data_IF_550664081785
#
_entry.id   IF_550664081785
#
_cell.length_a   1.000
_cell.length_b   1.000
_cell.length_c   1.000
_cell.angle_alpha   90.00
_cell.angle_beta   90.00
_cell.angle_gamma   90.00
#
_symmetry.space_group_name_H-M   'P 1'
#
loop_
_entity.id
_entity.type
_entity.pdbx_description
1 polymer ?
#
# COMPACT_ATOMS: atom_id res chain seq x y z
N UNK A 1 0.22 -8.62 -11.07
CA UNK A 1 0.21 -7.37 -10.22
C UNK A 1 0.89 -6.29 -10.03
N UNK A 2 1.12 -5.05 -9.84
CA UNK A 2 2.03 -4.02 -9.57
C UNK A 2 1.38 -3.44 -9.16
N UNK A 3 2.15 -2.75 -7.81
CA UNK A 3 1.89 -1.47 -6.84
C UNK A 3 2.18 0.07 -7.46
N UNK A 4 1.88 0.89 -7.21
CA UNK A 4 2.11 2.44 -7.46
C UNK A 4 2.00 2.95 -5.76
N UNK A 5 4.03 2.98 -5.68
CA UNK A 5 4.30 3.39 -4.33
C UNK A 5 4.94 4.61 -4.24
N UNK A 6 4.41 5.73 -3.66
CA UNK A 6 4.87 6.99 -3.55
C UNK A 6 5.73 7.35 -1.86
N UNK A 7 6.76 7.75 -2.06
CA UNK A 7 7.73 8.09 -1.05
C UNK A 7 7.67 10.09 -0.83
N UNK A 8 7.05 10.15 0.30
CA UNK A 8 6.50 11.87 0.77
C UNK A 8 7.29 11.55 1.95
N UNK A 9 7.44 13.29 1.97
CA UNK A 9 8.07 14.00 3.43
C UNK A 9 9.68 13.55 3.36
N UNK A 10 10.43 13.32 2.21
CA UNK A 10 11.65 12.85 2.23
C UNK A 10 12.70 13.90 3.18
N UNK A 11 13.01 13.65 3.96
CA UNK A 11 14.18 14.91 4.64
C UNK A 11 14.99 13.77 4.82
N UNK A 12 16.48 14.49 4.92
CA UNK A 12 17.89 13.91 4.81
C UNK A 12 18.89 14.76 5.81
N UNK A 13 18.75 14.33 7.19
CA UNK A 13 19.34 15.12 7.79
C UNK A 13 20.86 14.16 8.99
N UNK A 14 21.92 14.35 9.25
CA UNK A 14 22.40 13.90 10.17
C UNK A 14 22.86 12.49 9.44
N UNK A 15 23.25 12.47 8.16
CA UNK A 15 23.39 11.50 7.37
C UNK A 15 22.86 10.21 7.30
N UNK A 16 21.09 10.27 7.78
CA UNK A 16 19.71 9.64 7.62
C UNK A 16 18.90 9.90 6.86
N UNK A 17 18.61 9.39 5.91
CA UNK A 17 17.60 9.59 4.65
C UNK A 17 15.59 8.65 5.51
N UNK A 18 15.20 10.10 6.07
CA UNK A 18 13.74 9.63 6.27
C UNK A 18 12.76 10.20 5.49
N UNK A 19 11.97 9.30 5.32
CA UNK A 19 10.38 9.41 4.12
C UNK A 19 9.47 8.44 4.91
N UNK A 20 8.27 9.01 4.76
CA UNK A 20 6.52 7.99 4.55
C UNK A 20 6.62 7.23 3.41
N UNK A 21 6.56 6.05 3.00
CA UNK A 21 6.29 5.22 2.19
C UNK A 21 4.42 5.41 2.00
N UNK A 22 4.11 5.64 0.72
CA UNK A 22 2.46 5.28 0.71
C UNK A 22 2.33 4.76 0.08
N UNK A 23 1.24 3.27 -0.56
CA UNK A 23 0.90 2.78 -1.29
C UNK A 23 -0.22 3.71 -1.76
N UNK A 24 0.00 4.26 -3.22
CA UNK A 24 -1.11 4.58 -3.90
C UNK A 24 -2.39 3.99 -4.72
N UNK A 25 -1.62 2.90 -5.57
CA UNK A 25 -2.75 2.19 -6.22
C UNK A 25 -1.97 0.53 -6.66
N UNK A 26 -2.66 -0.16 -6.73
CA UNK A 26 -2.82 -1.44 -6.74
C UNK A 26 -3.18 -1.70 -8.44
N UNK A 27 -2.26 -2.24 -9.91
CA UNK A 27 -2.68 -2.35 -11.18
C UNK A 27 -2.84 -4.28 -11.11
N UNK A 28 -3.43 -4.65 -11.04
CA UNK A 28 -3.83 -6.18 -11.58
C UNK A 28 -3.86 -6.40 -12.88
N UNK A 29 -3.65 -7.36 -13.55
CA UNK A 29 -3.52 -7.34 -15.34
C UNK A 29 -3.20 -8.70 -15.43
N UNK A 30 -4.03 -9.40 -16.30
CA UNK A 30 -3.92 -11.03 -16.61
C UNK A 30 -4.63 -11.98 -16.03
N UNK A 31 -5.64 -11.48 -15.21
CA UNK A 31 -6.74 -12.36 -14.71
C UNK A 31 -7.31 -13.33 -15.30
N UNK A 32 -6.93 -14.21 -15.37
CA UNK A 32 -8.00 -15.53 -15.55
C UNK A 32 -8.73 -15.84 -14.76
N UNK A 33 -10.00 -15.69 -14.51
CA UNK A 33 -10.74 -15.66 -13.36
C UNK A 33 -11.67 -17.08 -13.82
N UNK A 34 -11.71 -17.91 -12.71
CA UNK A 34 -12.86 -19.25 -13.36
C UNK A 34 -13.99 -18.55 -13.17
N UNK A 35 -14.42 -17.91 -12.60
CA UNK A 35 -15.70 -17.10 -11.84
C UNK A 35 -16.28 -16.42 -12.80
N UNK A 36 -17.39 -16.51 -13.41
CA UNK A 36 -17.96 -15.61 -14.29
C UNK A 36 -18.16 -14.27 -13.21
N UNK A 37 -17.60 -13.16 -13.70
CA UNK A 37 -18.27 -11.86 -13.17
C UNK A 37 -17.01 -11.43 -12.39
N UNK A 38 -16.11 -12.16 -11.77
CA UNK A 38 -15.16 -11.39 -10.95
C UNK A 38 -13.38 -10.85 -12.81
N UNK A 39 -13.85 -9.64 -12.93
CA UNK A 39 -13.06 -9.28 -13.49
C UNK A 39 -11.69 -8.22 -12.68
N UNK A 40 -11.19 -8.12 -13.60
CA UNK A 40 -9.55 -7.31 -13.15
C UNK A 40 -9.91 -6.12 -12.14
N UNK A 41 -10.79 -5.56 -12.51
CA UNK A 41 -11.59 -4.08 -12.37
C UNK A 41 -12.36 -4.34 -10.65
N UNK A 42 -12.85 -5.63 -10.73
CA UNK A 42 -13.23 -5.73 -9.48
C UNK A 42 -12.55 -5.91 -8.47
N UNK A 43 -11.46 -6.72 -8.57
CA UNK A 43 -10.30 -7.25 -7.87
C UNK A 43 -9.49 -5.77 -7.23
N UNK A 44 -9.63 -5.22 -8.21
CA UNK A 44 -8.66 -3.66 -8.39
C UNK A 44 -9.34 -3.10 -7.27
N UNK A 45 -10.71 -2.62 -7.43
CA UNK A 45 -11.28 -2.37 -6.61
C UNK A 45 -11.22 -2.57 -4.96
N UNK A 46 -11.78 -3.69 -4.65
CA UNK A 46 -11.66 -4.82 -3.39
C UNK A 46 -10.57 -4.22 -2.61
N UNK A 47 -9.57 -4.77 -3.78
CA UNK A 47 -8.13 -4.52 -2.43
C UNK A 47 -7.72 -2.60 -2.45
N UNK A 48 -7.64 -2.14 -3.59
CA UNK A 48 -7.82 -0.68 -3.20
C UNK A 48 -8.46 -0.15 -2.06
N UNK A 49 -9.76 -0.71 -1.70
CA UNK A 49 -10.75 -0.97 -0.98
C UNK A 49 -10.13 -1.46 0.49
N UNK A 50 -9.30 -2.73 0.65
CA UNK A 50 -8.84 -2.90 1.20
C UNK A 50 -7.68 -2.52 1.95
N UNK A 51 -6.67 -1.89 1.32
CA UNK A 51 -5.82 -1.27 1.68
C UNK A 51 -6.28 0.25 2.49
N UNK A 52 -6.65 1.11 1.79
CA UNK A 52 -7.70 2.42 2.17
C UNK A 52 -8.50 1.68 3.98
N UNK A 53 -8.78 0.75 3.98
CA UNK A 53 -9.32 0.21 5.29
C UNK A 53 -8.48 -0.35 6.37
N UNK A 54 -7.27 -1.43 5.77
CA UNK A 54 -6.36 -2.88 6.83
C UNK A 54 -5.00 -1.65 6.91
N UNK A 55 -4.09 -0.97 6.14
CA UNK A 55 -3.20 -0.72 6.11
C UNK A 55 -3.30 0.78 6.59
N UNK A 56 -4.21 1.84 6.66
CA UNK A 56 -4.56 3.09 7.38
C UNK A 56 -4.64 2.63 9.33
N UNK A 57 -4.81 1.38 9.36
CA UNK A 57 -5.11 0.65 10.77
C UNK A 57 -3.75 0.24 10.97
N UNK A 58 -3.05 -0.87 10.28
CA UNK A 58 -1.85 -1.42 10.72
C UNK A 58 -0.79 -0.47 10.51
N UNK A 59 -0.72 0.79 10.02
CA UNK A 59 0.25 1.69 9.99
C UNK A 59 -0.17 2.59 11.28
N UNK A 60 -1.21 3.05 11.36
CA UNK A 60 -1.71 3.62 12.61
C UNK A 60 -1.11 3.37 13.76
N UNK A 61 -1.09 1.35 14.06
CA UNK A 61 -0.52 0.53 15.57
C UNK A 61 0.94 0.64 15.09
N UNK A 62 1.78 0.24 13.87
CA UNK A 62 2.94 0.56 13.96
C UNK A 62 3.25 1.38 14.43
N UNK A 63 2.96 3.18 13.92
CA UNK A 63 3.84 4.16 14.55
C UNK A 63 3.13 4.54 15.71
N UNK A 64 2.04 4.22 15.83
CA UNK A 64 1.99 3.96 17.32
C UNK A 64 2.71 3.72 18.41
N UNK A 65 3.04 2.03 18.04
CA UNK A 65 3.93 1.30 18.77
C UNK A 65 5.52 1.66 18.48
N UNK A 66 6.05 2.60 17.93
CA UNK A 66 7.09 3.05 17.83
C UNK A 66 8.30 1.86 17.90
N UNK A 67 8.26 0.67 16.51
CA UNK A 67 9.21 0.19 16.49
C UNK A 67 10.22 0.65 15.14
N UNK A 68 11.18 1.55 15.94
CA UNK A 68 12.13 2.01 15.47
C UNK A 68 12.74 0.68 14.60
N UNK A 69 13.11 0.52 12.98
CA UNK A 69 13.67 -0.72 12.33
C UNK A 69 15.18 -0.95 12.84
N UNK A 70 15.59 -1.67 13.82
CA UNK A 70 16.75 -1.75 13.85
C UNK A 70 17.68 -3.05 13.32
#
# INVERSE_FOLDING_TARGET
MLAEVSLQNLVFKDYRLTGKLSIDSFKISGLQSVVTGIDEGSLEFLINALNELLIAQDMSKKLKDGKLIN
#
